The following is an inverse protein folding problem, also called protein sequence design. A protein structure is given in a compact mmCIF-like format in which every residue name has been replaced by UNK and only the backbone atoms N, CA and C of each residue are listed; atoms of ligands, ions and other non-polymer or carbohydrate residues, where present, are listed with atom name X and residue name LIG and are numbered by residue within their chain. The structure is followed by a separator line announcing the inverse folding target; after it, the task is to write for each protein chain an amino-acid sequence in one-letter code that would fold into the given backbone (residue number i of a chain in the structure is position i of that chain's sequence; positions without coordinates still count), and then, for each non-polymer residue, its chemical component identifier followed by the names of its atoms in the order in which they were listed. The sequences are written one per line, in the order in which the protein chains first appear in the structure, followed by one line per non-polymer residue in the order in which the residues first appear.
data_IF_634878665309
#
_entry.id   IF_634878665309
#
_cell.length_a   1.000
_cell.length_b   1.000
_cell.length_c   1.000
_cell.angle_alpha   90.00
_cell.angle_beta   90.00
_cell.angle_gamma   90.00
#
_symmetry.space_group_name_H-M   'P 1'
#
loop_
_entity.id
_entity.type
_entity.pdbx_description
1 polymer ?
#
# COMPACT_ATOMS: atom_id res chain seq x y z
N UNK A 1 -31.48 4.80 24.25
CA UNK A 1 -30.74 5.49 22.81
C UNK A 1 -29.46 5.55 22.56
N UNK A 2 -29.30 4.05 21.73
CA UNK A 2 -27.50 4.41 21.12
C UNK A 2 -27.13 5.56 20.48
N UNK A 3 -26.04 6.07 20.80
CA UNK A 3 -26.04 7.03 19.23
C UNK A 3 -24.41 6.09 18.32
N UNK A 4 -25.23 6.14 17.26
CA UNK A 4 -24.16 6.12 16.35
C UNK A 4 -23.35 6.81 15.75
N UNK A 5 -21.90 6.77 15.63
CA UNK A 5 -21.02 7.53 14.90
C UNK A 5 -20.46 6.79 13.87
N UNK A 6 -19.93 7.65 12.94
CA UNK A 6 -19.22 7.11 11.52
C UNK A 6 -18.08 7.92 11.59
N UNK A 7 -17.23 6.57 12.01
CA UNK A 7 -15.28 7.49 11.56
C UNK A 7 -15.26 7.44 9.81
N UNK A 8 -15.26 8.67 9.25
CA UNK A 8 -14.62 8.96 7.92
C UNK A 8 -13.24 9.16 7.74
N UNK A 9 -12.83 8.64 6.71
CA UNK A 9 -10.90 9.07 6.62
C UNK A 9 -11.01 10.25 5.72
N UNK A 10 -10.13 11.52 6.36
CA UNK A 10 -10.18 12.81 5.55
C UNK A 10 -9.02 12.96 4.66
N UNK A 11 -8.01 12.08 4.23
CA UNK A 11 -7.18 12.24 3.09
C UNK A 11 -7.30 10.32 2.65
N UNK A 12 -6.77 10.08 1.56
CA UNK A 12 -6.32 8.66 0.72
C UNK A 12 -5.30 8.20 2.14
N UNK A 13 -5.61 7.03 1.96
CA UNK A 13 -4.91 6.05 2.79
C UNK A 13 -3.27 5.97 2.63
N UNK A 14 -2.64 5.82 3.70
CA UNK A 14 -0.83 5.62 3.06
C UNK A 14 -0.62 4.02 2.63
N UNK A 15 0.12 3.55 1.80
CA UNK A 15 -0.11 2.20 0.90
C UNK A 15 1.29 2.08 2.02
N UNK A 16 1.56 0.75 2.56
CA UNK A 16 2.39 0.08 3.37
C UNK A 16 3.50 -0.94 2.29
N UNK A 17 4.93 -0.37 1.89
CA UNK A 17 5.53 -0.94 0.48
C UNK A 17 6.84 -0.35 1.22
N UNK A 18 7.80 -1.56 0.68
CA UNK A 18 8.95 -0.71 0.32
C UNK A 18 9.11 -0.38 -0.61
N UNK A 19 10.18 0.88 -0.49
CA UNK A 19 10.66 2.18 -1.30
C UNK A 19 11.75 0.86 -2.66
N UNK A 20 12.38 0.95 -3.42
CA UNK A 20 13.16 0.54 -4.22
C UNK A 20 14.40 1.60 -4.28
N UNK A 21 13.95 3.11 -4.08
CA UNK A 21 15.05 3.62 -4.38
C UNK A 21 15.55 4.21 -2.48
N UNK A 22 14.79 3.88 -1.44
CA UNK A 22 15.54 4.82 -0.23
C UNK A 22 14.52 3.14 1.09
N UNK A 23 15.41 3.54 2.01
CA UNK A 23 14.71 3.21 2.98
C UNK A 23 13.20 2.77 4.18
N UNK A 24 12.21 3.91 2.80
CA UNK A 24 10.96 4.02 2.86
C UNK A 24 10.27 3.03 2.93
N UNK A 25 9.28 3.13 3.84
CA UNK A 25 8.01 1.90 3.43
C UNK A 25 7.03 2.34 4.13
N UNK A 26 6.58 3.95 3.03
CA UNK A 26 5.22 4.43 3.18
C UNK A 26 5.39 5.07 1.54
N UNK A 27 3.77 4.77 1.23
CA UNK A 27 3.55 5.65 -0.14
C UNK A 27 2.12 6.35 0.35
N UNK A 28 2.21 7.59 -0.44
CA UNK A 28 0.87 7.79 -0.78
C UNK A 28 0.19 8.17 -1.70
N UNK A 29 -0.80 7.49 -2.01
CA UNK A 29 -1.54 7.95 -3.23
C UNK A 29 -1.57 9.24 -3.44
N UNK A 30 -1.53 9.42 -4.76
CA UNK A 30 -1.55 10.55 -5.84
C UNK A 30 -3.22 10.89 -6.09
N UNK A 31 -3.93 10.20 -6.18
CA UNK A 31 -4.79 10.04 -6.71
C UNK A 31 -5.13 9.88 -8.39
N UNK A 32 -3.44 9.69 -9.03
CA UNK A 32 -4.11 9.85 -10.63
C UNK A 32 -3.75 7.95 -10.68
N UNK A 33 -4.60 8.03 -11.63
CA UNK A 33 -4.42 7.00 -12.91
C UNK A 33 -3.71 6.58 -13.97
N UNK A 34 -2.73 5.80 -14.24
CA UNK A 34 -2.84 5.62 -15.49
C UNK A 34 -3.68 4.14 -15.98
N UNK A 35 -3.97 4.09 -16.90
CA UNK A 35 -4.62 3.16 -17.49
C UNK A 35 -4.06 2.93 -19.04
N UNK A 36 -4.08 1.83 -19.24
CA UNK A 36 -3.29 1.14 -20.92
C UNK A 36 -4.09 0.59 -21.06
N UNK A 37 -4.40 0.49 -22.29
CA UNK A 37 -5.45 -0.43 -23.48
C UNK A 37 -4.14 -1.26 -24.44
N UNK A 38 -4.18 -2.96 -24.36
CA UNK A 38 -3.28 -3.56 -25.18
C UNK A 38 -4.30 -4.34 -26.40
N UNK A 39 -4.82 -3.80 -26.99
CA UNK A 39 -5.63 -4.65 -27.99
C UNK A 39 -7.27 -4.72 -27.38
N UNK A 40 -7.44 -5.76 -27.11
CA UNK A 40 -8.93 -6.38 -26.21
C UNK A 40 -8.64 -6.37 -24.51
N UNK A 41 -7.69 -5.73 -24.14
CA UNK A 41 -7.57 -5.91 -22.32
C UNK A 41 -6.71 -4.49 -22.26
N UNK A 42 -7.15 -3.84 -20.79
CA UNK A 42 -6.89 -3.28 -19.94
C UNK A 42 -5.97 -3.43 -18.89
N UNK A 43 -5.17 -2.60 -18.12
CA UNK A 43 -4.18 -2.30 -17.02
C UNK A 43 -5.28 -0.66 -16.81
N UNK A 44 -5.10 -1.35 -15.55
CA UNK A 44 -5.09 0.27 -14.51
C UNK A 44 -4.41 0.09 -13.77
N UNK A 45 -3.32 1.60 -13.08
CA UNK A 45 -2.94 1.59 -11.88
C UNK A 45 -2.82 2.56 -10.90
N UNK A 46 -3.43 2.85 -9.84
CA UNK A 46 -3.10 3.84 -9.13
C UNK A 46 -1.70 4.07 -8.62
N UNK A 47 -1.55 5.52 -9.36
CA UNK A 47 -0.06 5.94 -8.73
C UNK A 47 0.15 6.14 -7.34
N UNK A 48 1.24 5.84 -6.56
CA UNK A 48 1.73 6.65 -5.14
C UNK A 48 3.13 6.99 -5.23
N UNK A 49 3.58 7.93 -4.51
CA UNK A 49 4.26 8.44 -3.91
C UNK A 49 5.47 8.47 -2.71
N UNK A 50 6.39 7.91 -2.64
CA UNK A 50 7.30 7.70 -1.66
C UNK A 50 7.75 8.89 -0.91
N UNK A 51 6.50 8.27 0.47
CA UNK A 51 6.70 9.89 0.99
C UNK A 51 7.61 10.56 1.95
N UNK A 52 9.13 9.80 2.01
CA UNK A 52 10.90 10.43 1.74
C UNK A 52 11.15 10.76 0.77
N UNK A 53 11.32 9.99 -0.52
CA UNK A 53 11.83 10.40 -1.96
C UNK A 53 11.29 10.98 -3.30
N UNK A 54 9.96 10.26 -3.03
CA UNK A 54 8.99 11.00 -4.00
C UNK A 54 8.90 10.70 -5.03
N UNK A 55 9.19 9.29 -5.33
CA UNK A 55 9.62 7.68 -6.03
C UNK A 55 8.19 7.64 -6.35
N UNK A 56 7.94 7.43 -7.54
CA UNK A 56 6.58 6.46 -7.95
C UNK A 56 6.48 4.92 -7.96
N UNK A 57 5.27 4.54 -7.08
CA UNK A 57 5.07 2.97 -7.39
C UNK A 57 3.70 2.82 -8.01
N UNK A 58 3.26 2.23 -8.58
CA UNK A 58 2.28 1.64 -9.19
C UNK A 58 1.82 0.56 -8.58
N UNK A 59 0.07 0.43 -8.46
CA UNK A 59 -0.68 0.10 -7.51
C UNK A 59 -1.93 -0.52 -8.68
N UNK A 60 -2.01 -1.95 -8.51
CA UNK A 60 -2.43 -2.50 -9.39
C UNK A 60 -4.34 -2.86 -9.14
N UNK A 61 -4.64 -1.65 -10.10
CA UNK A 61 -6.16 -1.93 -9.73
C UNK A 61 -6.82 -2.90 -10.65
N UNK A 62 -6.88 -2.62 -11.87
CA UNK A 62 -7.80 -3.81 -12.75
C UNK A 62 -5.91 -4.56 -13.29
N UNK A 63 -6.43 -5.51 -13.48
CA UNK A 63 -4.96 -6.46 -14.64
C UNK A 63 -5.59 -7.20 -15.92
N UNK A 64 -5.21 -7.01 -16.90
CA UNK A 64 -5.54 -8.02 -17.79
C UNK A 64 -7.09 -8.05 -17.86
N UNK A 65 -7.91 -6.97 -17.55
CA UNK A 65 -9.39 -6.89 -18.00
C UNK A 65 -10.08 -6.70 -19.45
N UNK A 66 -11.12 -7.50 -19.52
CA UNK A 66 -11.78 -7.50 -21.05
C UNK A 66 -11.81 -5.64 -20.84
N UNK A 67 -11.91 -5.30 -22.10
CA UNK A 67 -12.55 -3.31 -22.21
C UNK A 67 -13.64 -3.56 -22.04
N UNK A 68 -14.50 -4.70 -23.29
CA UNK A 68 -15.86 -5.07 -22.96
C UNK A 68 -16.83 -5.45 -21.73
N UNK A 69 -15.58 -6.14 -20.44
CA UNK A 69 -16.13 -6.53 -19.12
C UNK A 69 -16.09 -5.45 -18.47
N UNK A 70 -15.21 -3.67 -18.53
CA UNK A 70 -14.96 -2.87 -17.45
C UNK A 70 -16.73 -1.97 -18.39
N UNK A 71 -17.36 -1.80 -16.94
CA UNK A 71 -18.15 -0.51 -17.10
C UNK A 71 -17.63 0.85 -17.51
N UNK A 72 -18.45 1.25 -18.73
CA UNK A 72 -18.16 2.86 -18.86
C UNK A 72 -17.80 3.72 -18.00
N UNK A 73 -18.94 4.08 -17.05
CA UNK A 73 -19.03 4.88 -15.85
C UNK A 73 -17.25 4.73 -15.19
N UNK A 74 -16.74 3.40 -14.39
CA UNK A 74 -15.59 2.99 -13.94
C UNK A 74 -14.46 3.81 -14.92
N UNK A 75 -14.24 3.00 -16.06
CA UNK A 75 -13.52 3.40 -17.18
C UNK A 75 -13.03 5.12 -16.82
N UNK A 76 -14.43 5.79 -17.43
CA UNK A 76 -14.59 7.36 -17.09
C UNK A 76 -13.81 7.54 -16.07
N UNK A 77 -14.59 7.37 -14.82
CA UNK A 77 -13.77 7.59 -13.22
C UNK A 77 -12.48 7.79 -13.37
N UNK A 78 -11.89 6.56 -13.87
CA UNK A 78 -10.09 6.09 -13.76
C UNK A 78 -9.66 7.30 -14.81
N UNK A 79 -10.20 7.38 -16.05
CA UNK A 79 -9.45 8.49 -16.86
C UNK A 79 -9.56 10.12 -16.21
N UNK A 80 -10.73 10.20 -15.51
CA UNK A 80 -10.65 11.05 -14.57
C UNK A 80 -9.63 11.81 -13.82
N UNK A 81 -9.45 10.40 -13.05
CA UNK A 81 -8.81 10.37 -11.94
C UNK A 81 -9.24 11.14 -10.86
N UNK A 82 -10.85 10.31 -10.50
CA UNK A 82 -11.58 10.50 -9.54
C UNK A 82 -11.43 9.93 -8.30
N UNK A 83 -11.21 11.02 -7.20
CA UNK A 83 -10.75 10.97 -5.95
C UNK A 83 -11.66 10.16 -5.02
N UNK A 84 -13.13 10.00 -5.49
CA UNK A 84 -13.85 8.93 -4.83
C UNK A 84 -13.01 7.50 -4.91
N UNK A 85 -12.98 7.51 -6.41
CA UNK A 85 -12.89 5.96 -6.64
C UNK A 85 -11.38 5.73 -6.29
N UNK A 86 -10.10 6.70 -6.24
CA UNK A 86 -8.90 6.40 -5.68
C UNK A 86 -9.08 5.78 -4.35
N UNK A 87 -10.06 6.79 -3.14
CA UNK A 87 -10.33 6.32 -1.60
C UNK A 87 -11.45 5.35 -1.96
N UNK A 88 -12.24 4.45 -2.44
CA UNK A 88 -12.78 3.77 -2.14
C UNK A 88 -11.61 2.45 -2.82
N UNK A 89 -10.68 2.64 -4.06
CA UNK A 89 -10.07 1.16 -4.59
C UNK A 89 -8.93 1.44 -3.00
N UNK A 90 -8.57 2.48 -2.83
CA UNK A 90 -7.77 2.32 -1.77
C UNK A 90 -7.81 1.39 -0.01
N UNK A 91 -9.41 1.14 0.03
CA UNK A 91 -9.92 0.39 0.94
C UNK A 91 -10.43 -1.20 0.63
N UNK A 92 -10.20 -1.19 -1.18
CA UNK A 92 -10.62 -2.53 -1.61
C UNK A 92 -9.46 -3.69 -1.40
N UNK A 93 -9.90 -4.91 -0.25
CA UNK A 93 -9.04 -5.57 0.02
C UNK A 93 -8.22 -6.45 -1.30
N UNK A 94 -8.74 -6.93 -2.15
CA UNK A 94 -8.75 -6.85 -3.50
C UNK A 94 -7.24 -6.67 -3.56
N UNK A 95 -7.21 -4.99 -3.89
CA UNK A 95 -5.81 -4.15 -4.48
C UNK A 95 -5.20 -3.80 -3.49
N UNK A 96 -5.61 -3.63 -2.34
CA UNK A 96 -4.47 -4.03 -1.29
C UNK A 96 -4.17 -5.57 -0.84
N UNK A 97 -4.27 -6.33 -1.14
CA UNK A 97 -3.55 -7.82 -1.31
C UNK A 97 -2.39 -7.83 -3.01
N UNK A 98 -2.82 -7.14 -3.45
CA UNK A 98 -1.79 -7.08 -4.83
C UNK A 98 -0.65 -6.45 -4.46
N UNK A 99 -1.24 -5.46 -3.88
CA UNK A 99 0.14 -4.69 -2.91
C UNK A 99 1.13 -5.09 -2.02
N UNK A 100 0.45 -6.10 -1.31
CA UNK A 100 1.15 -7.01 -0.65
C UNK A 100 1.91 -8.11 -1.08
N UNK A 101 2.71 -8.12 -1.78
CA UNK A 101 3.99 -8.97 -2.34
C UNK A 101 4.86 -9.13 -1.56
N UNK A 102 4.18 -9.81 -0.56
CA UNK A 102 5.24 -10.30 0.51
C UNK A 102 4.35 -11.82 1.21
N UNK A 103 4.69 -13.02 0.93
CA UNK A 103 3.95 -14.23 1.35
C UNK A 103 3.59 -13.89 2.85
N UNK A 104 2.50 -14.36 3.57
CA UNK A 104 2.07 -14.55 4.37
C UNK A 104 0.45 -14.21 5.15
N UNK A 105 0.28 -15.20 5.81
CA UNK A 105 -1.25 -14.70 6.59
C UNK A 105 -0.24 -13.68 7.96
N UNK A 106 -1.08 -12.38 8.48
CA UNK A 106 -0.50 -11.90 9.83
C UNK A 106 0.46 -11.75 10.40
N UNK A 107 0.92 -10.77 9.91
CA UNK A 107 2.32 -10.61 10.44
C UNK A 107 3.17 -8.91 9.73
N UNK A 108 3.38 -8.20 10.29
CA UNK A 108 4.29 -7.35 9.62
C UNK A 108 5.25 -7.25 8.55
N UNK A 109 5.05 -6.82 7.27
CA UNK A 109 6.30 -7.29 5.98
C UNK A 109 7.40 -7.57 6.57
N UNK A 110 7.99 -8.56 5.80
CA UNK A 110 9.48 -8.85 6.66
C UNK A 110 10.86 -7.33 6.48
N UNK A 111 9.99 -6.34 5.80
CA UNK A 111 11.31 -5.26 5.57
C UNK A 111 10.68 -4.30 6.63
N UNK A 112 9.71 -4.11 7.69
CA UNK A 112 9.20 -3.88 8.50
C UNK A 112 9.54 -4.45 10.04
N UNK A 113 10.40 -5.27 9.98
CA UNK A 113 10.58 -6.59 11.02
C UNK A 113 11.76 -5.84 11.68
N UNK A 114 11.74 -5.05 13.15
CA UNK A 114 12.86 -4.59 13.69
C UNK A 114 13.99 -5.32 13.54
N UNK A 115 14.05 -6.89 13.38
CA UNK A 115 15.13 -7.94 12.83
C UNK A 115 15.44 -7.46 11.41
N UNK A 116 15.05 -7.18 10.50
CA UNK A 116 15.17 -7.33 9.33
C UNK A 116 14.90 -8.09 8.42
N UNK A 117 15.12 -8.19 7.17
CA UNK A 117 14.39 -9.34 5.84
C UNK A 117 15.14 -10.64 6.76
N UNK A 118 14.13 -11.90 6.94
CA UNK A 118 14.70 -13.25 6.78
C UNK A 118 16.20 -13.38 5.97
N UNK A 119 17.45 -14.09 6.38
CA UNK A 119 18.11 -14.38 5.56
C UNK A 119 17.42 -15.13 4.21
N UNK A 120 18.32 -15.23 3.58
CA UNK A 120 18.28 -15.77 2.31
C UNK A 120 18.17 -17.46 2.58
N UNK A 121 17.31 -18.23 2.16
CA UNK A 121 17.04 -19.35 2.73
C UNK A 121 18.10 -20.44 1.45
N UNK A 122 19.31 -20.33 2.26
CA UNK A 122 20.49 -20.61 1.51
C UNK A 122 19.85 -22.42 1.80
N UNK A 123 20.06 -23.64 1.16
CA UNK A 123 19.55 -24.51 1.53
C UNK A 123 20.28 -25.12 3.03
N UNK A 124 19.12 -25.83 3.46
CA UNK A 124 17.86 -27.03 4.30
C UNK A 124 19.65 -26.30 5.85
N UNK A 125 19.26 -25.56 6.47
CA UNK A 125 20.08 -25.54 7.54
C UNK A 125 18.82 -24.98 9.14
N UNK A 126 18.61 -25.82 9.90
CA UNK A 126 17.58 -24.95 11.05
C UNK A 126 18.25 -23.46 11.76
N UNK A 127 17.03 -22.96 11.44
CA UNK A 127 16.70 -21.97 12.39
C UNK A 127 17.74 -21.47 13.74
N UNK A 128 18.41 -21.18 13.06
CA UNK A 128 18.93 -19.77 14.60
C UNK A 128 18.13 -19.37 15.35
N UNK A 129 18.33 -19.80 17.14
CA UNK A 129 17.78 -19.10 17.98
C UNK A 129 17.53 -17.91 18.24
N UNK A 130 15.89 -17.67 18.31
CA UNK A 130 15.72 -16.13 18.39
C UNK A 130 16.46 -15.73 19.57
N UNK A 131 17.26 -14.55 20.01
CA UNK A 131 17.43 -14.01 21.01
C UNK A 131 16.51 -13.87 21.98
N UNK A 132 16.63 -14.20 23.28
CA UNK A 132 15.41 -13.47 24.30
C UNK A 132 15.99 -12.25 24.60
N UNK A 133 14.84 -11.64 24.52
CA UNK A 133 14.41 -10.31 24.70
C UNK A 133 15.45 -9.54 25.84
N UNK A 134 16.22 -8.98 25.58
CA UNK A 134 16.49 -8.02 26.53
C UNK A 134 15.44 -6.59 26.14
N UNK A 135 14.68 -6.19 27.14
CA UNK A 135 14.01 -5.22 27.50
C UNK A 135 15.22 -3.92 27.99
N UNK A 136 15.36 -3.04 27.00
CA UNK A 136 16.01 -2.27 27.19
C UNK A 136 14.78 -1.20 26.66
N UNK A 137 14.34 -0.32 28.19
CA UNK A 137 13.01 0.79 28.27
C UNK A 137 13.43 1.92 27.68
N UNK A 138 13.53 1.91 26.14
CA UNK A 138 13.69 3.26 25.21
C UNK A 138 12.73 4.19 25.64
N UNK A 139 12.48 5.49 26.03
CA UNK A 139 11.44 6.24 26.15
C UNK A 139 10.53 6.37 25.03
N UNK A 140 9.20 6.21 25.04
CA UNK A 140 8.46 6.99 23.87
C UNK A 140 8.38 8.28 23.87
N UNK A 141 9.45 8.78 23.29
CA UNK A 141 8.83 10.18 22.76
C UNK A 141 7.81 10.05 21.80
N UNK A 142 6.88 11.36 22.40
CA UNK A 142 5.87 11.60 21.97
C UNK A 142 6.15 12.68 21.53
N UNK A 143 5.55 12.99 20.04
CA UNK A 143 5.92 14.15 19.39
C UNK A 143 5.48 13.73 17.47
N UNK A 144 5.34 14.17 16.28
CA UNK A 144 3.99 15.26 16.68
C UNK A 144 3.35 14.68 15.53
N UNK A 145 2.27 15.99 16.18
CA UNK A 145 0.88 16.21 15.23
C UNK A 145 1.04 16.33 13.17
N UNK A 146 0.44 16.00 13.60
CA UNK A 146 -0.20 16.34 11.73
C UNK A 146 -0.26 17.81 11.22
N UNK A 147 0.93 18.25 10.85
CA UNK A 147 0.29 19.75 10.28
C UNK A 147 0.37 19.35 8.97
N UNK A 148 -1.12 19.44 8.73
CA UNK A 148 -1.72 20.65 7.40
C UNK A 148 -1.15 19.79 6.19
N UNK A 149 -2.06 19.21 5.69
CA UNK A 149 -2.30 19.42 3.98
C UNK A 149 -3.12 21.25 3.66
N UNK A 150 -2.07 21.49 2.50
CA UNK A 150 -2.82 22.62 1.99
C UNK A 150 -2.49 21.99 0.71
#
# INVERSE_FOLDING_TARGET
MSKNWVVVPTCLSIVLRRCHRCASGRFRANGKFRVNANHKFLHAWLLALCTECGDTTKLAVLERMNVRSVRPELLHMLHGNDPGLAAELLQDPVVRRRDVGGSGRTERPAWQSPYGPPPHRGHRGRWAPVPGVAWSRSAFRRGNLCDRCV
#
